data_IF_970594972022
#
_entry.id   IF_970594972022
#
_cell.length_a   1.000
_cell.length_b   1.000
_cell.length_c   1.000
_cell.angle_alpha   90.00
_cell.angle_beta   90.00
_cell.angle_gamma   90.00
#
_symmetry.space_group_name_H-M   'P 1'
#
loop_
_entity.id
_entity.type
_entity.pdbx_description
1 polymer ?
#
# COMPACT_ATOMS: atom_id res chain seq x y z
N UNK A 1 15.79 -25.96 9.21
CA UNK A 1 15.71 -24.59 9.89
C UNK A 1 14.35 -25.00 10.22
N UNK A 2 13.79 -25.28 11.58
CA UNK A 2 12.18 -25.30 11.86
C UNK A 2 11.96 -23.79 11.87
N UNK A 3 11.02 -24.03 11.32
CA UNK A 3 10.17 -22.63 11.02
C UNK A 3 9.08 -22.22 12.47
N UNK A 4 9.60 -20.92 12.15
CA UNK A 4 9.16 -20.04 13.40
C UNK A 4 7.59 -20.31 13.84
N UNK A 5 7.23 -20.93 14.78
CA UNK A 5 6.06 -20.58 15.46
C UNK A 5 5.11 -19.56 16.22
N UNK A 6 4.45 -19.17 15.19
CA UNK A 6 4.22 -17.09 15.72
C UNK A 6 3.01 -17.94 16.45
N UNK A 7 2.60 -16.90 17.91
CA UNK A 7 1.51 -17.17 18.97
C UNK A 7 0.29 -16.40 18.14
N UNK A 8 0.21 -15.12 17.54
CA UNK A 8 -1.06 -14.66 17.55
C UNK A 8 -0.49 -14.31 16.03
N UNK A 9 -1.61 -13.72 15.23
CA UNK A 9 -1.72 -13.64 13.82
C UNK A 9 -2.71 -12.33 13.48
N UNK A 10 -2.61 -11.51 12.60
CA UNK A 10 -3.11 -10.24 12.59
C UNK A 10 -3.18 -10.03 11.07
N UNK A 11 -4.47 -9.64 10.63
CA UNK A 11 -4.85 -9.26 8.95
C UNK A 11 -5.46 -7.86 8.88
N UNK A 12 -4.91 -7.12 7.93
CA UNK A 12 -5.14 -5.55 8.07
C UNK A 12 -5.80 -5.54 6.64
N UNK A 13 -6.85 -4.88 6.62
CA UNK A 13 -7.33 -4.59 4.92
C UNK A 13 -6.81 -2.86 5.35
N UNK A 14 -6.56 -2.38 4.02
CA UNK A 14 -5.56 -1.17 3.98
C UNK A 14 -6.73 -0.39 3.20
N UNK A 15 -6.62 1.33 3.58
CA UNK A 15 -6.96 2.13 2.35
C UNK A 15 -6.64 2.81 2.16
N UNK A 16 -6.01 3.35 0.96
CA UNK A 16 -5.75 4.68 0.65
C UNK A 16 -6.37 5.90 0.58
N UNK A 17 -7.80 5.58 1.18
CA UNK A 17 -8.44 6.67 0.38
C UNK A 17 -7.84 7.87 1.53
N UNK A 18 -8.61 9.33 1.34
CA UNK A 18 -7.97 10.66 2.22
C UNK A 18 -8.55 10.70 2.82
N UNK A 19 -7.99 11.40 3.98
CA UNK A 19 -8.59 11.91 5.29
C UNK A 19 -8.32 10.77 6.63
N UNK A 20 -8.57 11.61 7.43
CA UNK A 20 -8.07 10.65 8.75
C UNK A 20 -8.73 9.09 9.37
N UNK A 21 -10.06 9.20 8.92
CA UNK A 21 -10.71 7.94 9.78
C UNK A 21 -11.03 7.51 7.86
N UNK A 22 -11.07 5.75 8.01
CA UNK A 22 -11.39 5.51 6.48
C UNK A 22 -12.26 4.29 6.83
N UNK A 23 -13.62 3.88 6.76
CA UNK A 23 -14.14 2.65 6.41
C UNK A 23 -13.53 1.84 5.63
N UNK A 24 -12.83 1.68 4.94
CA UNK A 24 -12.22 0.52 4.95
C UNK A 24 -11.29 0.10 5.23
N UNK A 25 -10.56 0.37 6.53
CA UNK A 25 -9.71 -0.21 7.31
C UNK A 25 -10.26 -0.76 8.49
N UNK A 26 -9.75 -2.17 8.40
CA UNK A 26 -10.00 -3.29 8.88
C UNK A 26 -8.85 -4.32 9.83
N UNK A 27 -9.00 -4.54 10.53
CA UNK A 27 -7.76 -5.12 11.53
C UNK A 27 -9.17 -6.41 12.47
N UNK A 28 -8.08 -7.75 11.84
CA UNK A 28 -8.66 -9.11 12.67
C UNK A 28 -7.24 -9.41 12.98
N UNK A 29 -7.72 -10.06 14.60
CA UNK A 29 -6.78 -10.84 15.16
C UNK A 29 -7.20 -12.69 15.51
N UNK A 30 -6.24 -13.31 15.38
CA UNK A 30 -6.03 -14.40 16.18
C UNK A 30 -5.28 -14.96 17.47
N UNK A 31 -5.46 -15.28 18.14
CA UNK A 31 -4.59 -15.54 18.90
C UNK A 31 -4.14 -16.56 19.52
N UNK A 32 -3.71 -17.25 17.94
CA UNK A 32 -2.89 -18.79 17.79
C UNK A 32 -3.42 -19.41 16.78
N UNK A 33 -2.61 -20.68 16.31
CA UNK A 33 -3.15 -21.39 15.20
C UNK A 33 -4.01 -22.24 15.72
N UNK A 34 -5.26 -22.34 14.83
CA UNK A 34 -6.59 -23.10 14.87
C UNK A 34 -7.33 -21.98 15.50
N UNK A 35 -7.35 -20.90 15.90
CA UNK A 35 -8.20 -19.87 17.03
C UNK A 35 -9.11 -19.01 15.76
N UNK A 36 -10.43 -19.31 15.72
CA UNK A 36 -11.18 -18.48 14.53
C UNK A 36 -10.68 -16.81 14.88
N UNK A 37 -10.33 -16.06 13.98
CA UNK A 37 -9.92 -14.32 13.88
C UNK A 37 -11.21 -13.92 14.31
N UNK A 38 -11.33 -12.71 14.74
CA UNK A 38 -12.07 -11.82 15.11
C UNK A 38 -11.61 -10.39 14.96
N UNK A 39 -12.88 -10.05 14.49
CA UNK A 39 -12.96 -8.83 14.00
C UNK A 39 -12.64 -7.09 14.92
N UNK A 40 -11.47 -6.63 15.01
CA UNK A 40 -11.69 -5.53 15.63
C UNK A 40 -12.26 -4.39 15.71
N UNK A 41 -13.76 -4.66 16.49
CA UNK A 41 -14.77 -3.52 16.29
C UNK A 41 -14.55 -2.06 17.15
N UNK A 42 -13.61 -1.57 16.27
CA UNK A 42 -13.49 0.26 16.19
C UNK A 42 -13.29 1.01 14.92
N UNK A 43 -13.40 2.09 14.59
CA UNK A 43 -13.34 2.87 13.90
C UNK A 43 -11.52 3.32 13.90
N UNK A 44 -10.86 2.36 12.87
CA UNK A 44 -9.70 2.69 12.34
C UNK A 44 -9.54 4.05 11.63
N UNK A 45 -8.03 4.57 11.69
CA UNK A 45 -6.99 5.31 11.28
C UNK A 45 -5.95 4.52 11.34
N UNK A 46 -4.87 5.01 9.81
CA UNK A 46 -4.03 4.29 9.57
C UNK A 46 -2.78 4.51 10.83
N UNK A 47 -2.90 5.49 11.39
CA UNK A 47 -1.91 6.05 12.55
C UNK A 47 -2.39 5.31 13.73
N UNK A 48 -3.71 4.84 13.77
CA UNK A 48 -4.81 3.69 15.04
C UNK A 48 -4.20 2.62 14.78
N UNK A 49 -3.75 2.14 13.58
CA UNK A 49 -3.14 0.93 12.85
C UNK A 49 -1.78 0.93 13.32
N UNK A 50 -0.92 1.79 12.90
CA UNK A 50 0.25 2.49 13.54
C UNK A 50 0.76 1.56 14.54
N UNK A 51 0.00 3.01 15.48
CA UNK A 51 0.12 2.72 17.29
C UNK A 51 -0.20 1.32 17.76
N UNK A 52 -1.31 0.58 17.32
CA UNK A 52 -1.64 -0.43 17.62
C UNK A 52 -0.17 -1.59 17.36
N UNK A 53 0.50 -1.65 16.04
CA UNK A 53 1.62 -2.48 15.68
C UNK A 53 2.48 -1.87 16.69
N UNK A 54 2.60 -1.05 16.81
CA UNK A 54 4.00 -0.63 17.59
C UNK A 54 3.46 -0.90 18.97
N UNK A 55 2.56 -0.91 19.42
CA UNK A 55 2.21 -1.49 20.98
C UNK A 55 2.56 -2.59 21.06
N UNK A 56 1.79 -3.79 19.99
CA UNK A 56 2.49 -5.09 19.91
C UNK A 56 4.32 -5.20 19.86
N UNK A 57 4.91 -4.63 19.13
CA UNK A 57 5.96 -4.62 19.12
C UNK A 57 6.63 -4.57 20.39
N UNK A 58 6.41 -3.42 21.00
CA UNK A 58 7.01 -2.77 22.03
C UNK A 58 6.69 -3.70 23.41
N UNK A 59 5.33 -4.78 23.05
CA UNK A 59 5.58 -6.12 24.37
C UNK A 59 6.06 -7.35 23.48
N UNK A 60 6.84 -7.14 22.39
CA UNK A 60 7.59 -8.39 21.64
C UNK A 60 6.93 -9.39 21.41
N UNK A 61 5.31 -9.06 21.27
CA UNK A 61 4.95 -10.14 20.79
C UNK A 61 5.05 -10.82 19.40
N UNK A 62 4.50 -12.68 19.31
CA UNK A 62 5.55 -13.17 18.35
C UNK A 62 4.11 -13.47 17.36
N UNK A 63 3.77 -12.38 16.83
CA UNK A 63 2.93 -11.95 15.82
C UNK A 63 3.17 -12.21 14.01
N UNK A 64 2.41 -12.96 13.56
CA UNK A 64 2.72 -13.02 12.30
C UNK A 64 1.14 -11.69 11.41
N UNK A 65 1.91 -10.30 10.59
CA UNK A 65 0.81 -9.73 10.19
C UNK A 65 0.56 -9.75 8.78
N UNK A 66 -0.76 -9.88 8.27
CA UNK A 66 -0.77 -9.99 6.59
C UNK A 66 -1.54 -8.31 6.35
N UNK A 67 -1.10 -7.91 5.52
CA UNK A 67 -1.29 -6.34 5.20
C UNK A 67 -2.03 -6.82 3.24
N UNK A 68 -3.55 -6.29 3.19
CA UNK A 68 -3.94 -6.04 2.41
C UNK A 68 -3.56 -4.72 1.54
N UNK A 69 -2.72 -4.41 0.94
CA UNK A 69 -2.03 -3.17 -0.35
C UNK A 69 -1.06 -3.67 -1.23
N UNK A 70 -0.93 -2.41 -2.35
CA UNK A 70 -0.02 -3.02 -3.14
C UNK A 70 1.18 -2.22 -2.85
N UNK A 71 2.44 -2.99 -2.29
CA UNK A 71 3.56 -2.23 -1.88
C UNK A 71 4.64 -1.83 -2.78
N UNK A 72 4.04 -1.50 -4.07
CA UNK A 72 5.08 -0.81 -5.22
C UNK A 72 4.35 -0.63 -6.24
N UNK A 73 4.51 0.40 -6.94
CA UNK A 73 4.29 0.51 -8.37
C UNK A 73 4.91 -0.44 -9.25
N UNK A 74 4.06 -0.01 -10.77
CA UNK A 74 4.80 -1.23 -11.72
C UNK A 74 6.15 -0.49 -11.80
N UNK A 75 7.17 -1.55 -12.16
CA UNK A 75 8.37 -1.56 -12.24
C UNK A 75 8.99 -2.03 -14.25
N UNK A 76 8.30 -3.51 -14.14
CA UNK A 76 8.83 -4.24 -15.21
C UNK A 76 9.02 -4.12 -16.64
N UNK A 77 7.98 -3.48 -16.49
CA UNK A 77 7.86 -3.50 -17.84
C UNK A 77 7.95 -1.94 -18.97
N UNK A 78 8.42 -1.42 -17.89
CA UNK A 78 10.04 -0.01 -18.16
C UNK A 78 10.75 0.49 -17.56
N UNK A 79 11.29 -0.17 -17.12
CA UNK A 79 12.85 -0.49 -15.51
C UNK A 79 12.98 0.75 -15.36
N UNK A 80 11.51 1.43 -14.42
CA UNK A 80 11.47 2.58 -14.03
C UNK A 80 9.63 2.73 -13.02
N UNK A 81 9.95 3.06 -12.13
CA UNK A 81 8.38 3.45 -11.19
C UNK A 81 8.20 4.72 -12.15
N UNK A 82 8.62 5.86 -12.14
CA UNK A 82 8.62 7.01 -12.89
C UNK A 82 9.17 7.46 -14.12
N UNK A 83 8.82 6.78 -15.57
CA UNK A 83 9.89 6.58 -16.40
C UNK A 83 9.58 7.88 -17.19
N UNK A 84 11.38 8.50 -17.15
CA UNK A 84 11.15 10.19 -17.72
C UNK A 84 11.55 11.03 -16.47
N UNK A 85 11.12 10.31 -14.89
CA UNK A 85 12.01 11.50 -14.18
C UNK A 85 13.23 10.78 -13.94
N UNK A 86 14.32 12.01 -13.64
CA UNK A 86 15.53 11.55 -13.70
C UNK A 86 15.82 10.68 -11.91
N UNK A 87 15.07 11.38 -10.97
CA UNK A 87 15.21 10.78 -9.59
C UNK A 87 14.26 9.45 -9.55
N UNK A 88 13.67 9.20 -10.65
CA UNK A 88 12.56 8.20 -9.96
C UNK A 88 13.44 6.98 -9.54
N UNK A 89 12.83 6.15 -8.46
CA UNK A 89 13.70 5.25 -7.46
C UNK A 89 14.37 4.07 -8.36
N UNK A 90 15.26 3.51 -8.05
CA UNK A 90 15.66 2.20 -8.66
C UNK A 90 15.29 1.24 -8.12
N UNK A 91 14.98 0.90 -6.62
CA UNK A 91 14.26 -0.30 -6.56
C UNK A 91 13.08 -0.29 -5.36
N UNK A 92 12.43 -0.93 -4.79
CA UNK A 92 11.58 -0.71 -3.57
C UNK A 92 11.47 0.07 -3.01
N UNK A 93 12.91 -0.30 -2.11
CA UNK A 93 13.49 0.35 -0.94
C UNK A 93 13.34 1.94 -1.12
N UNK A 94 14.12 1.92 -2.27
CA UNK A 94 14.48 3.56 -2.70
C UNK A 94 12.80 4.36 -2.87
N UNK A 95 11.81 3.48 -3.69
CA UNK A 95 10.63 4.48 -3.87
C UNK A 95 9.94 4.31 -2.07
N UNK A 96 9.59 3.60 -1.28
CA UNK A 96 9.74 3.68 -0.19
C UNK A 96 10.15 4.76 0.38
N UNK A 97 11.28 5.07 0.24
CA UNK A 97 12.24 6.43 1.21
C UNK A 97 11.87 7.30 0.60
N UNK A 98 11.43 7.17 -0.34
CA UNK A 98 11.08 8.43 -1.67
C UNK A 98 9.74 9.03 -1.50
N UNK A 99 8.93 8.07 -1.46
CA UNK A 99 7.48 8.48 -0.35
C UNK A 99 7.99 9.19 0.71
N UNK A 100 8.50 8.30 1.95
CA UNK A 100 8.47 8.94 2.98
C UNK A 100 8.82 10.48 3.27
N UNK A 101 9.94 10.72 2.08
CA UNK A 101 10.41 12.36 2.19
C UNK A 101 9.16 12.92 1.54
N UNK A 102 8.70 12.53 0.60
CA UNK A 102 8.54 13.73 -0.01
C UNK A 102 6.75 13.41 0.92
N UNK A 103 6.14 12.52 1.58
CA UNK A 103 5.10 12.36 2.27
C UNK A 103 5.36 13.03 3.84
N UNK A 104 6.62 13.41 4.25
CA UNK A 104 6.84 13.91 5.40
C UNK A 104 5.63 14.22 6.27
N UNK A 105 5.07 15.30 5.68
CA UNK A 105 4.54 16.43 6.26
C UNK A 105 2.99 16.16 5.86
N UNK A 106 2.80 15.35 4.95
CA UNK A 106 1.04 14.46 4.57
C UNK A 106 0.70 13.98 6.27
N UNK A 107 -0.50 14.58 6.04
CA UNK A 107 -1.75 14.28 7.05
C UNK A 107 -1.89 12.81 7.41
N UNK A 108 -1.96 12.33 8.30
CA UNK A 108 -3.08 10.67 8.38
C UNK A 108 -2.54 9.75 7.21
N UNK A 109 -0.95 9.91 7.58
CA UNK A 109 -0.32 9.33 6.79
C UNK A 109 -0.69 8.58 5.39
N UNK A 110 -1.33 10.12 4.69
CA UNK A 110 -1.33 9.64 3.37
C UNK A 110 -0.26 10.07 2.24
N UNK A 111 -0.35 9.81 1.24
CA UNK A 111 0.75 10.39 0.30
C UNK A 111 0.30 11.22 -1.15
N UNK A 112 -0.64 12.71 -0.49
CA UNK A 112 -1.08 13.46 -1.27
C UNK A 112 0.50 14.05 -1.76
N UNK A 113 1.22 14.51 -1.62
CA UNK A 113 2.23 15.51 -1.69
C UNK A 113 2.62 14.46 -2.39
N UNK A 114 3.19 13.16 -2.65
CA UNK A 114 3.52 12.21 -4.10
C UNK A 114 2.30 12.74 -5.26
N UNK A 115 1.57 12.17 -4.99
CA UNK A 115 0.32 12.31 -5.92
C UNK A 115 0.62 13.90 -6.58
N UNK A 116 0.22 15.11 -5.83
CA UNK A 116 0.47 15.89 -6.41
C UNK A 116 2.07 16.81 -6.55
N UNK A 117 2.81 15.77 -6.45
CA UNK A 117 4.41 16.78 -6.75
C UNK A 117 4.40 16.64 -8.65
N UNK A 118 4.68 17.72 -9.50
CA UNK A 118 4.94 18.26 -10.12
C UNK A 118 5.40 17.07 -11.74
N UNK A 119 6.46 16.01 -10.69
CA UNK A 119 6.76 14.63 -11.77
C UNK A 119 5.87 13.46 -11.59
N UNK A 120 5.73 13.54 -9.95
CA UNK A 120 4.31 12.31 -9.33
C UNK A 120 3.51 12.13 -10.43
N UNK A 121 2.70 13.17 -10.46
CA UNK A 121 1.22 13.47 -10.59
C UNK A 121 1.22 13.00 -12.17
N UNK A 122 2.22 13.12 -13.18
CA UNK A 122 1.88 12.93 -14.24
C UNK A 122 1.81 11.38 -14.57
N UNK A 123 1.84 10.71 -13.74
CA UNK A 123 1.94 9.15 -13.81
C UNK A 123 0.71 8.53 -13.02
N UNK A 124 -0.23 9.52 -12.47
CA UNK A 124 -1.75 9.52 -11.39
C UNK A 124 -2.65 9.55 -12.47
N UNK A 125 -3.74 8.61 -12.28
CA UNK A 125 -4.81 9.17 -12.30
C UNK A 125 -5.34 9.78 -10.94
N UNK A 126 -5.95 11.20 -10.67
CA UNK A 126 -6.19 11.82 -9.88
C UNK A 126 -7.62 11.88 -9.50
N UNK A 127 -8.49 12.26 -8.26
CA UNK A 127 -10.01 12.89 -8.51
C UNK A 127 -10.04 13.87 -9.09
N UNK A 128 -11.58 14.13 -9.11
CA UNK A 128 -11.71 15.22 -10.55
C UNK A 128 -11.75 15.36 -12.03
N UNK A 129 -11.51 13.69 -12.32
CA UNK A 129 -10.71 13.38 -13.76
C UNK A 129 -9.41 13.95 -13.97
N UNK A 130 -8.61 14.14 -13.07
CA UNK A 130 -7.19 14.85 -13.33
C UNK A 130 -6.72 13.30 -13.67
N UNK A 131 -5.77 13.34 -14.42
CA UNK A 131 -5.24 12.52 -15.20
C UNK A 131 -3.49 12.61 -15.78
N UNK A 132 -2.39 12.75 -15.46
CA UNK A 132 -1.13 12.71 -16.06
C UNK A 132 -0.92 12.51 -16.92
N UNK A 133 -0.31 13.13 -17.62
CA UNK A 133 0.04 12.90 -19.14
C UNK A 133 1.11 11.14 -19.30
N UNK A 134 1.58 10.77 -18.56
CA UNK A 134 2.49 9.84 -18.38
C UNK A 134 1.94 9.01 -17.65
N UNK A 135 0.52 8.94 -17.44
CA UNK A 135 -0.92 7.53 -16.81
C UNK A 135 -0.09 6.14 -17.46
N UNK A 136 -0.08 6.81 -18.65
CA UNK A 136 -0.33 5.21 -19.83
C UNK A 136 -1.60 4.86 -20.31
N UNK A 137 -1.81 4.56 -21.88
CA UNK A 137 -3.16 4.16 -22.36
C UNK A 137 -3.57 3.09 -20.93
N UNK A 138 -5.19 3.53 -22.18
CA UNK A 138 -6.20 2.85 -21.14
C UNK A 138 -6.06 3.44 -19.25
N UNK A 139 -5.79 1.87 -18.93
CA UNK A 139 -6.20 1.52 -17.21
C UNK A 139 -4.98 2.02 -16.79
N UNK A 140 -3.82 3.08 -17.28
CA UNK A 140 -2.37 2.86 -16.53
C UNK A 140 -1.40 1.44 -16.50
N UNK A 141 -0.62 1.68 -16.04
CA UNK A 141 0.52 0.70 -16.01
C UNK A 141 0.40 -0.53 -14.81
N UNK A 142 0.60 -1.77 -15.12
CA UNK A 142 0.19 -2.80 -14.93
C UNK A 142 1.68 -3.43 -14.38
N UNK A 143 1.75 -4.39 -12.93
CA UNK A 143 2.63 -5.27 -12.20
C UNK A 143 2.31 -6.58 -13.04
N UNK A 144 3.39 -7.27 -13.13
CA UNK A 144 2.80 -8.45 -13.83
C UNK A 144 2.22 -9.44 -13.38
N UNK A 145 1.65 -9.30 -11.99
CA UNK A 145 0.89 -10.00 -11.27
C UNK A 145 -0.99 -9.65 -12.01
N UNK A 146 -0.68 -8.14 -12.04
CA UNK A 146 -2.01 -7.77 -12.80
C UNK A 146 -2.08 -7.99 -14.60
N UNK A 147 -1.48 -8.26 -15.54
CA UNK A 147 -0.93 -8.43 -16.33
C UNK A 147 -1.34 -10.15 -16.64
N UNK A 148 -1.34 -10.88 -15.73
CA UNK A 148 -1.20 -11.76 -15.98
C UNK A 148 -3.05 -12.37 -15.75
N UNK A 149 -2.99 -11.73 -14.20
CA UNK A 149 -4.65 -11.85 -14.16
C UNK A 149 -5.36 -11.26 -15.56
N UNK A 150 -4.81 -10.44 -16.38
CA UNK A 150 -5.80 -9.80 -17.31
C UNK A 150 -6.08 -10.59 -18.24
N UNK A 151 -5.24 -11.40 -18.56
CA UNK A 151 -4.97 -12.20 -19.71
C UNK A 151 -5.69 -13.87 -19.91
N UNK A 152 -6.09 -14.19 -18.73
CA UNK A 152 -6.91 -15.05 -18.24
C UNK A 152 -8.30 -15.10 -17.38
N UNK A 153 -7.79 -14.45 -15.92
CA UNK A 153 -8.49 -14.86 -14.93
C UNK A 153 -9.61 -13.81 -14.67
N UNK A 154 -9.17 -12.14 -14.56
CA UNK A 154 -10.34 -11.14 -14.38
C UNK A 154 -9.77 -10.11 -14.41
N UNK A 155 -10.68 -8.51 -14.96
CA UNK A 155 -10.05 -7.56 -14.68
C UNK A 155 -9.21 -7.06 -13.42
N UNK A 156 -8.00 -5.98 -13.43
CA UNK A 156 -7.18 -5.68 -12.88
C UNK A 156 -7.37 -4.28 -12.80
N UNK A 157 -7.05 -3.66 -11.68
CA UNK A 157 -6.75 -1.85 -11.74
C UNK A 157 -5.00 -1.60 -11.50
N UNK A 158 -4.80 -0.49 -12.56
CA UNK A 158 -3.54 -0.30 -11.99
C UNK A 158 -3.02 0.51 -10.61
N UNK A 159 -2.20 0.70 -9.80
CA UNK A 159 -1.94 1.09 -8.72
C UNK A 159 -1.04 2.68 -8.80
N UNK A 160 -1.47 3.16 -9.81
CA UNK A 160 -1.52 4.29 -10.22
C UNK A 160 -2.94 5.07 -10.05
N UNK A 161 -4.11 4.43 -10.00
CA UNK A 161 -5.58 5.37 -9.37
C UNK A 161 -5.57 5.67 -8.47
#
# INVERSE_FOLDING_TARGET
>A
MTARAFQCFACIDWSGAKGERQKGIAVAISDGPGTTPQLIERSWSRQAVLDWLLGHAAKGSDMLVGFDFSAALPFLDAGAYFPGWPESPHDARALWRMIDDLCRDDPHLEAGSLIDHVEGSRHFRRHGGRQGDLFGRDNGRFRLVERICREGHAPASSTFN
#
